data_IF_264906852988
#
_entry.id   IF_264906852988
#
_cell.length_a   1.000
_cell.length_b   1.000
_cell.length_c   1.000
_cell.angle_alpha   90.00
_cell.angle_beta   90.00
_cell.angle_gamma   90.00
#
_symmetry.space_group_name_H-M   'P 1'
#
loop_
_entity.id
_entity.type
_entity.pdbx_description
1 polymer ?
#
# COMPACT_ATOMS: atom_id res chain seq x y z
N UNK A 1 16.73 5.88 2.41
CA UNK A 1 16.51 5.71 1.50
C UNK A 1 14.75 6.70 1.54
N UNK A 2 14.72 6.99 0.61
CA UNK A 2 13.43 7.80 0.17
C UNK A 2 12.82 7.16 -0.42
N UNK A 3 11.19 7.12 0.16
CA UNK A 3 10.25 5.94 -0.56
C UNK A 3 9.39 6.85 -0.65
N UNK A 4 8.04 6.62 -2.13
CA UNK A 4 7.18 6.85 -2.01
C UNK A 4 6.07 5.97 -1.55
N UNK A 5 5.02 5.95 -0.80
CA UNK A 5 4.59 5.02 -0.58
C UNK A 5 2.87 5.54 -1.39
N UNK A 6 2.47 4.77 -1.64
CA UNK A 6 0.55 5.05 -2.05
C UNK A 6 -0.11 3.84 -1.52
N UNK A 7 -1.01 4.25 -1.01
CA UNK A 7 -2.31 3.70 -0.59
C UNK A 7 -3.70 4.18 -1.48
N UNK A 8 -4.52 2.85 -1.57
CA UNK A 8 -5.73 3.10 -2.31
C UNK A 8 -6.60 2.31 -1.37
N UNK A 9 -7.54 3.14 -0.62
CA UNK A 9 -8.15 2.45 0.44
C UNK A 9 -9.98 2.80 -0.07
N UNK A 10 -10.36 1.55 -0.31
CA UNK A 10 -11.82 1.37 -0.74
C UNK A 10 -12.73 1.27 0.39
N UNK A 11 -11.96 -0.28 1.61
CA UNK A 11 -12.84 -0.65 2.55
C UNK A 11 -11.83 0.14 3.69
N UNK A 12 -12.41 0.67 4.59
CA UNK A 12 -11.73 1.30 5.44
C UNK A 12 -11.59 0.12 6.55
N UNK A 13 -11.69 -0.09 7.12
CA UNK A 13 -11.76 -1.28 7.96
C UNK A 13 -10.61 -2.10 7.74
N UNK A 14 -9.95 -2.11 6.42
CA UNK A 14 -8.91 -2.54 6.32
C UNK A 14 -7.63 -1.78 6.70
N UNK A 15 -7.20 -0.04 7.23
CA UNK A 15 -6.43 0.44 7.52
C UNK A 15 -5.66 0.05 8.63
N UNK A 16 -6.36 -0.54 9.39
CA UNK A 16 -5.10 -1.18 10.47
C UNK A 16 -3.69 -2.18 10.02
N UNK A 17 -4.53 -3.04 9.08
CA UNK A 17 -3.64 -4.01 8.51
C UNK A 17 -2.73 -2.89 7.71
N UNK A 18 -2.94 -2.10 6.65
CA UNK A 18 -2.03 -1.31 5.98
C UNK A 18 -1.48 -0.30 6.64
N UNK A 19 -1.71 -0.09 8.16
CA UNK A 19 -1.16 0.62 8.86
C UNK A 19 0.20 0.23 9.36
N UNK A 20 -0.11 -1.27 9.75
CA UNK A 20 0.96 -2.17 10.10
C UNK A 20 2.28 -1.94 9.12
N UNK A 21 2.20 -2.43 7.86
CA UNK A 21 2.83 -2.58 6.66
C UNK A 21 3.50 -0.97 6.29
N UNK A 22 2.50 -0.22 6.94
CA UNK A 22 3.82 0.94 6.27
C UNK A 22 4.30 1.47 7.52
N UNK A 23 4.12 0.54 8.58
CA UNK A 23 5.00 1.20 10.32
C UNK A 23 6.51 0.43 9.48
N UNK A 24 5.91 -0.41 9.12
CA UNK A 24 7.24 -1.38 8.72
C UNK A 24 8.26 -0.65 7.34
N UNK A 25 7.30 -0.68 6.39
CA UNK A 25 8.02 0.01 5.83
C UNK A 25 9.07 1.43 5.73
N UNK A 26 8.07 2.56 6.79
CA UNK A 26 8.50 4.15 7.22
C UNK A 26 9.80 4.13 7.78
N UNK A 27 9.84 2.56 8.76
CA UNK A 27 10.85 2.67 9.88
C UNK A 27 12.27 3.06 8.91
N UNK A 28 13.06 3.57 9.68
CA UNK A 28 14.78 4.23 9.37
C UNK A 28 14.54 4.75 7.53
N UNK A 29 13.68 5.11 7.23
CA UNK A 29 13.65 5.37 6.06
C UNK A 29 12.55 7.03 6.07
N UNK A 30 12.98 7.77 4.81
CA UNK A 30 12.10 8.62 4.24
C UNK A 30 11.26 8.57 4.09
N UNK A 31 10.22 8.70 4.10
CA UNK A 31 8.65 8.59 3.56
C UNK A 31 8.17 9.43 3.00
N UNK A 32 7.23 9.71 1.65
CA UNK A 32 6.15 10.68 1.18
C UNK A 32 5.28 9.66 1.29
N UNK A 33 3.95 9.97 1.91
CA UNK A 33 2.90 8.91 1.95
C UNK A 33 1.12 9.42 1.39
N UNK A 34 1.06 9.15 0.13
CA UNK A 34 -0.02 9.68 -0.74
C UNK A 34 -0.97 8.33 -0.18
N UNK A 35 -2.21 8.93 0.12
CA UNK A 35 -3.50 7.79 0.39
C UNK A 35 -4.62 8.80 -0.26
N UNK A 36 -5.53 7.63 -1.04
CA UNK A 36 -6.07 8.18 -2.31
C UNK A 36 -7.67 7.33 -1.46
N UNK A 37 -8.71 7.65 -1.63
CA UNK A 37 -9.80 7.07 -1.25
C UNK A 37 -10.76 7.36 -2.41
N UNK A 38 -12.47 6.75 -2.32
CA UNK A 38 -13.14 6.70 -3.73
C UNK A 38 -14.34 7.72 -2.54
N UNK A 39 -14.33 7.51 -1.24
CA UNK A 39 -15.45 8.11 -0.41
C UNK A 39 -14.48 9.27 0.87
N UNK A 40 -14.97 10.43 1.23
CA UNK A 40 -14.37 11.02 2.20
C UNK A 40 -15.15 10.10 3.87
N UNK A 41 -13.85 9.69 4.67
CA UNK A 41 -14.63 9.25 5.56
C UNK A 41 -13.55 9.91 7.00
N UNK A 42 -14.21 10.81 7.53
CA UNK A 42 -13.39 12.09 8.19
C UNK A 42 -12.83 11.38 9.45
N UNK A 43 -13.02 9.75 10.18
CA UNK A 43 -12.85 9.01 11.32
C UNK A 43 -11.65 8.71 10.96
N UNK A 44 -11.24 8.05 9.70
CA UNK A 44 -10.20 7.25 8.65
C UNK A 44 -9.26 8.64 8.47
N UNK A 45 -9.67 10.11 8.29
CA UNK A 45 -8.98 10.86 7.66
C UNK A 45 -7.91 11.04 8.98
N UNK A 46 -8.81 11.18 10.20
CA UNK A 46 -8.06 11.60 11.29
C UNK A 46 -7.08 10.34 11.97
N UNK A 47 -7.57 9.58 11.85
CA UNK A 47 -6.55 8.16 12.28
C UNK A 47 -5.44 8.33 11.29
N UNK A 48 -5.40 8.68 10.19
CA UNK A 48 -4.36 8.41 9.37
C UNK A 48 -3.21 9.99 9.16
N UNK A 49 -3.90 10.98 9.90
CA UNK A 49 -2.97 12.13 10.06
C UNK A 49 -2.84 11.72 11.24
N UNK A 50 -3.03 10.92 12.39
CA UNK A 50 -3.13 10.81 13.66
C UNK A 50 -1.30 10.19 13.22
N UNK A 51 -1.65 8.65 12.42
CA UNK A 51 0.04 8.16 12.19
C UNK A 51 0.66 8.88 11.53
N UNK A 52 0.54 9.43 10.66
CA UNK A 52 1.36 10.06 10.15
C UNK A 52 0.73 11.65 9.67
N UNK A 53 1.22 12.68 10.33
CA UNK A 53 0.93 14.28 9.70
C UNK A 53 0.69 14.69 8.42
N UNK A 54 2.30 14.39 8.05
CA UNK A 54 2.43 14.70 6.25
C UNK A 54 1.74 14.16 5.56
N UNK A 55 1.08 13.17 5.45
CA UNK A 55 0.18 12.30 4.84
C UNK A 55 -0.64 13.27 3.84
N UNK A 56 -0.33 13.00 2.38
CA UNK A 56 -1.16 13.58 1.03
C UNK A 56 -2.51 12.79 0.90
N UNK A 57 -3.60 13.23 1.39
CA UNK A 57 -4.82 12.42 1.32
C UNK A 57 -5.60 13.20 -0.01
N UNK A 58 -5.97 12.76 -1.01
CA UNK A 58 -7.31 12.80 -1.95
C UNK A 58 -8.83 11.57 -2.02
N UNK A 59 -9.31 12.53 -2.18
CA UNK A 59 -10.63 11.74 -2.82
C UNK A 59 -10.95 11.94 -3.71
N UNK A 60 -11.08 11.14 -4.48
CA UNK A 60 -10.78 10.57 -6.28
C UNK A 60 -12.23 9.36 -6.37
N UNK A 61 -12.19 9.77 -7.84
CA UNK A 61 -13.42 9.21 -8.41
C UNK A 61 -13.01 7.66 -8.74
N UNK A 62 -14.25 6.69 -8.15
CA UNK A 62 -14.04 5.11 -8.43
C UNK A 62 -13.62 4.74 -9.76
N UNK A 63 -12.78 4.82 -10.02
CA UNK A 63 -12.50 4.50 -11.92
C UNK A 63 -11.07 3.58 -11.40
N UNK A 64 -11.19 2.71 -12.79
CA UNK A 64 -9.77 1.97 -12.89
C UNK A 64 -8.99 1.36 -11.50
N UNK A 65 -10.35 0.92 -10.42
CA UNK A 65 -9.88 -0.20 -9.28
C UNK A 65 -8.86 0.91 -8.49
N UNK A 66 -7.55 0.12 -8.17
CA UNK A 66 -6.28 0.68 -7.63
C UNK A 66 -5.28 1.02 -8.68
N UNK A 67 -5.37 1.00 -9.62
CA UNK A 67 -4.12 1.51 -10.82
C UNK A 67 -4.44 2.65 -11.13
N UNK A 68 -5.78 3.36 -11.69
CA UNK A 68 -5.68 4.47 -11.82
C UNK A 68 -5.54 5.99 -11.00
N UNK A 69 -5.67 5.23 -9.47
CA UNK A 69 -5.02 5.93 -8.30
C UNK A 69 -3.80 6.53 -8.30
N UNK A 70 -2.76 4.93 -8.92
CA UNK A 70 -1.63 4.97 -8.67
C UNK A 70 -1.14 5.53 -9.61
N UNK A 71 -2.21 5.53 -10.65
CA UNK A 71 -0.97 6.72 -12.00
C UNK A 71 -1.67 8.05 -11.95
N UNK A 72 -2.50 7.99 -10.78
CA UNK A 72 -2.59 9.56 -10.57
C UNK A 72 -2.19 10.24 -9.99
N UNK A 73 -1.24 9.35 -8.94
CA UNK A 73 -0.33 9.86 -7.99
C UNK A 73 1.01 10.08 -8.39
N UNK A 74 1.04 8.53 -9.09
CA UNK A 74 2.86 8.97 -9.56
C UNK A 74 2.85 10.36 -11.18
N UNK A 75 1.86 10.51 -11.84
CA UNK A 75 1.85 11.82 -12.45
C UNK A 75 1.75 12.98 -11.49
N UNK A 76 1.54 13.08 -9.68
CA UNK A 76 2.01 14.46 -9.32
C UNK A 76 3.58 14.57 -8.68
N UNK A 77 4.01 13.90 -9.21
CA UNK A 77 5.38 13.81 -7.80
C UNK A 77 6.64 13.49 -9.27
N UNK A 78 7.20 13.99 -8.73
CA UNK A 78 8.57 13.48 -9.49
C UNK A 78 9.65 12.32 -9.18
N UNK A 79 9.37 10.85 -9.84
CA UNK A 79 9.82 9.89 -9.81
C UNK A 79 11.37 9.99 -9.54
N UNK A 80 12.02 10.54 -10.09
CA UNK A 80 13.38 10.51 -9.64
C UNK A 80 14.14 10.77 -8.33
N UNK A 81 13.17 11.62 -7.93
CA UNK A 81 13.44 11.86 -5.99
C UNK A 81 12.94 10.87 -5.46
N UNK A 82 13.07 9.42 -5.79
CA UNK A 82 12.66 8.51 -5.02
C UNK A 82 13.49 6.86 -4.83
N UNK A 83 13.98 6.53 -4.22
CA UNK A 83 14.85 5.30 -4.41
C UNK A 83 13.70 4.10 -4.67
N UNK A 84 12.74 4.23 -4.49
CA UNK A 84 11.70 3.06 -3.83
C UNK A 84 10.37 3.64 -4.39
N UNK A 85 9.58 2.60 -4.78
CA UNK A 85 7.95 2.84 -4.68
C UNK A 85 6.76 1.79 -4.35
N UNK A 86 6.57 1.62 -3.04
CA UNK A 86 5.25 0.68 -2.50
C UNK A 86 4.19 1.48 -2.94
N UNK A 87 3.25 0.54 -3.50
CA UNK A 87 1.56 0.22 -3.70
C UNK A 87 1.32 -0.39 -2.97
N UNK A 88 0.11 -0.01 -2.19
CA UNK A 88 -0.57 -0.95 -1.46
C UNK A 88 -2.07 -0.29 -2.03
N UNK A 89 -3.10 -1.67 -1.49
CA UNK A 89 -4.70 -1.52 -1.68
C UNK A 89 -5.59 -2.09 -1.14
N UNK A 90 -6.13 -1.78 -0.19
CA UNK A 90 -7.66 -2.63 0.24
C UNK A 90 -7.91 -3.91 -0.85
N UNK A 91 -8.12 -4.95 -0.09
CA UNK A 91 -8.93 -6.40 -0.89
C UNK A 91 -9.73 -7.13 0.03
N UNK A 92 -10.69 -7.31 -0.66
CA UNK A 92 -12.06 -7.79 0.39
C UNK A 92 -12.67 -8.25 -0.09
N UNK A 93 -13.18 -9.37 -0.37
CA UNK A 93 -14.23 -10.35 -0.74
C UNK A 93 -15.45 -10.05 -0.15
N UNK A 94 -16.36 -9.46 -0.74
CA UNK A 94 -17.94 -9.29 -0.41
C UNK A 94 -18.36 -10.71 -0.71
N UNK A 95 -18.45 -11.22 -1.32
CA UNK A 95 -18.86 -13.06 -2.11
C UNK A 95 -18.54 -13.78 -1.34
N UNK A 96 -16.87 -13.84 -0.54
CA UNK A 96 -16.54 -15.10 -0.17
C UNK A 96 -16.29 -15.89 -1.69
N UNK A 97 -15.79 -15.07 -2.93
CA UNK A 97 -15.35 -15.86 -3.85
C UNK A 97 -13.85 -16.18 -3.44
N UNK A 98 -13.64 -17.32 -3.71
CA UNK A 98 -12.15 -17.91 -3.68
C UNK A 98 -11.69 -17.84 -5.43
N UNK A 99 -10.68 -17.67 -5.42
CA UNK A 99 -9.72 -17.90 -6.55
C UNK A 99 -8.88 -19.83 -7.05
N UNK A 100 -8.91 -19.56 -7.91
CA UNK A 100 -8.20 -21.02 -8.42
C UNK A 100 -6.49 -20.38 -8.82
N UNK A 101 -5.66 -20.76 -7.60
CA UNK A 101 -4.05 -19.93 -8.31
C UNK A 101 -3.65 -21.50 -7.93
N UNK A 102 -2.82 -22.16 -9.16
CA UNK A 102 -2.15 -23.56 -8.96
C UNK A 102 -2.45 -24.53 -8.77
N UNK A 103 -4.01 -24.80 -8.81
CA UNK A 103 -4.76 -25.89 -8.38
C UNK A 103 -5.29 -26.05 -6.88
N UNK A 104 -4.92 -24.49 -6.36
CA UNK A 104 -5.29 -24.33 -5.08
C UNK A 104 -6.29 -23.30 -4.61
N UNK A 105 -7.10 -23.66 -4.32
CA UNK A 105 -8.54 -22.95 -3.48
C UNK A 105 -8.15 -21.59 -2.41
N UNK A 106 -8.13 -20.56 -3.12
CA UNK A 106 -7.62 -19.02 -2.12
C UNK A 106 -8.46 -17.97 -2.47
N UNK A 107 -9.09 -17.93 -0.89
CA UNK A 107 -9.94 -16.70 -0.69
C UNK A 107 -9.37 -15.47 -0.82
N UNK A 108 -9.86 -14.32 -1.07
CA UNK A 108 -9.65 -12.94 -1.23
C UNK A 108 -8.55 -12.37 -0.22
N UNK A 109 -9.00 -12.86 1.09
CA UNK A 109 -8.46 -12.55 2.59
C UNK A 109 -6.75 -13.07 2.10
N UNK A 110 -6.68 -14.75 2.14
CA UNK A 110 -5.82 -15.41 1.89
C UNK A 110 -4.76 -14.89 0.50
N UNK A 111 -5.25 -14.42 -0.51
CA UNK A 111 -4.98 -13.27 -1.04
C UNK A 111 -3.88 -12.12 -0.96
N UNK A 112 -4.70 -11.54 -0.44
CA UNK A 112 -4.55 -10.04 0.55
C UNK A 112 -3.50 -10.63 1.24
N UNK A 113 -3.15 -10.93 1.90
CA UNK A 113 -2.34 -11.68 3.34
C UNK A 113 -1.11 -11.79 2.42
N UNK A 114 -0.98 -12.57 0.64
CA UNK A 114 -0.03 -12.75 0.65
C UNK A 114 0.32 -11.38 -0.40
N UNK A 115 -0.19 -11.05 -1.10
CA UNK A 115 -0.04 -9.31 -1.60
C UNK A 115 0.92 -8.81 -0.81
N UNK A 116 0.36 -8.55 1.03
CA UNK A 116 1.14 -7.57 2.04
C UNK A 116 2.08 -8.52 2.58
N UNK A 117 2.47 -9.58 2.16
CA UNK A 117 3.37 -10.15 3.13
C UNK A 117 5.14 -9.71 2.76
N UNK A 118 5.12 -9.00 1.54
CA UNK A 118 6.59 -8.28 1.76
C UNK A 118 7.54 -7.12 2.72
N UNK A 119 5.81 -7.10 2.99
CA UNK A 119 5.76 -5.49 4.43
C UNK A 119 4.82 -6.07 5.63
N UNK A 120 4.51 -7.44 5.66
CA UNK A 120 3.71 -7.56 7.25
C UNK A 120 4.69 -7.32 8.11
N UNK A 121 5.32 -7.94 8.13
CA UNK A 121 6.38 -7.67 9.28
C UNK A 121 8.18 -7.08 9.06
N UNK A 122 8.74 -6.72 9.69
CA UNK A 122 10.14 -5.63 9.83
C UNK A 122 10.97 -7.06 9.04
N UNK A 123 10.71 -8.28 9.34
CA UNK A 123 11.72 -9.13 8.97
C UNK A 123 11.28 -9.11 7.55
N UNK A 124 10.17 -9.60 6.94
CA UNK A 124 9.91 -9.53 5.18
C UNK A 124 9.89 -8.21 4.37
N UNK A 125 10.06 -7.32 5.76
CA UNK A 125 10.30 -5.62 4.78
C UNK A 125 12.02 -5.90 4.86
N UNK A 126 12.71 -5.72 5.80
CA UNK A 126 14.16 -6.23 5.56
C UNK A 126 14.62 -7.22 4.19
N UNK A 127 14.42 -8.65 4.12
CA UNK A 127 14.55 -9.44 2.84
C UNK A 127 14.05 -8.78 1.71
N UNK A 128 12.83 -8.36 1.72
CA UNK A 128 12.82 -7.80 0.70
C UNK A 128 13.70 -6.20 -0.21
N UNK A 129 13.92 -5.50 1.11
CA UNK A 129 14.88 -4.72 1.00
C UNK A 129 15.90 -5.29 0.17
N UNK A 130 16.33 -6.18 0.91
CA UNK A 130 17.70 -7.02 0.65
C UNK A 130 18.11 -7.55 -0.93
N UNK A 131 16.69 -8.37 -1.26
CA UNK A 131 16.43 -8.73 -2.43
C UNK A 131 16.52 -7.21 -4.09
N UNK A 132 16.43 -6.54 -3.32
CA UNK A 132 16.01 -5.17 -4.32
C UNK A 132 17.49 -5.32 -4.52
N UNK A 133 18.46 -4.66 -3.38
CA UNK A 133 19.80 -4.32 -3.39
C UNK A 133 20.79 -4.69 -4.05
N UNK A 134 20.54 -6.48 -4.07
CA UNK A 134 21.14 -7.55 -4.66
C UNK A 134 21.01 -7.52 -6.32
N UNK A 135 20.08 -6.61 -6.61
CA UNK A 135 19.62 -7.08 -8.16
C UNK A 135 20.34 -5.47 -8.75
N UNK A 136 20.64 -4.43 -7.56
CA UNK A 136 21.40 -3.28 -8.63
C UNK A 136 22.88 -3.39 -8.74
N UNK A 137 23.01 -4.55 -8.40
CA UNK A 137 24.81 -4.91 -7.93
C UNK A 137 25.17 -5.75 -9.29
N UNK A 138 24.28 -5.88 -10.05
CA UNK A 138 24.32 -6.89 -11.57
C UNK A 138 23.85 -5.95 -12.51
#
# INVERSE_FOLDING_TARGET
>A
MRILSHVHIYYKEMWPELQKCLTNVMKNNQCDLYVTMVEKHEDLITDIKSFYPDTNIEIIENKGFDVAPFIYVINKVDLDNYDLIVKLHTKRDINAKSFFINGYDVSSDKWRKYLLNFCATPKNWNKSLSLLKQKKEK
#
